data_IF_712939382102
#
_entry.id   IF_712939382102
#
_cell.length_a   1.000
_cell.length_b   1.000
_cell.length_c   1.000
_cell.angle_alpha   90.00
_cell.angle_beta   90.00
_cell.angle_gamma   90.00
#
_symmetry.space_group_name_H-M   'P 1'
#
loop_
_entity.id
_entity.type
_entity.pdbx_description
1 polymer ?
#
# COMPACT_ATOMS: atom_id res chain seq x y z
N UNK A 1 35.73 24.65 -24.38
CA UNK A 1 34.63 24.69 -23.49
C UNK A 1 33.47 23.57 -23.78
N UNK A 2 33.93 23.35 -22.23
CA UNK A 2 33.20 22.13 -21.94
C UNK A 2 31.99 22.00 -21.13
N UNK A 3 31.23 21.84 -22.21
CA UNK A 3 29.83 21.38 -21.35
C UNK A 3 29.83 20.34 -20.44
N UNK A 4 29.49 21.16 -19.21
CA UNK A 4 29.86 19.84 -18.06
C UNK A 4 28.30 19.49 -17.77
N UNK A 5 28.50 18.28 -18.44
CA UNK A 5 26.50 17.83 -17.82
C UNK A 5 26.40 16.97 -16.81
N UNK A 6 26.58 17.53 -15.78
CA UNK A 6 26.40 17.00 -14.42
C UNK A 6 25.68 17.38 -13.03
N UNK A 7 24.74 18.69 -13.67
CA UNK A 7 23.70 18.56 -12.46
C UNK A 7 22.21 18.52 -13.25
N UNK A 8 22.13 18.15 -14.40
CA UNK A 8 21.08 17.90 -14.52
C UNK A 8 20.45 16.43 -14.59
N UNK A 9 21.20 15.26 -14.53
CA UNK A 9 21.19 13.99 -13.96
C UNK A 9 20.88 13.82 -13.15
N UNK A 10 20.07 14.49 -11.70
CA UNK A 10 20.53 14.81 -10.66
C UNK A 10 18.93 15.08 -10.63
N UNK A 11 18.24 15.78 -11.49
CA UNK A 11 16.49 15.95 -11.14
C UNK A 11 16.33 14.50 -11.06
N UNK A 12 16.46 13.95 -9.93
CA UNK A 12 15.79 13.00 -9.02
C UNK A 12 14.10 13.27 -9.51
N UNK A 13 13.86 12.91 -10.38
CA UNK A 13 12.12 12.38 -10.03
C UNK A 13 11.96 12.41 -9.29
N UNK A 14 10.68 13.47 -8.40
CA UNK A 14 10.48 13.18 -7.35
C UNK A 14 9.46 12.12 -7.22
N UNK A 15 9.59 10.90 -6.95
CA UNK A 15 8.71 9.98 -6.90
C UNK A 15 7.60 10.25 -6.29
N UNK A 16 6.39 9.84 -7.67
CA UNK A 16 5.18 10.55 -7.26
C UNK A 16 4.53 9.59 -6.08
N UNK A 17 5.03 8.62 -5.57
CA UNK A 17 4.55 7.97 -4.18
C UNK A 17 4.05 8.24 -3.19
N UNK A 18 4.87 9.00 -2.07
CA UNK A 18 4.40 10.23 -1.35
C UNK A 18 3.62 11.32 -1.01
N UNK A 19 2.58 11.39 -1.99
CA UNK A 19 1.49 12.53 -2.26
C UNK A 19 0.27 11.36 -2.26
N UNK A 20 0.58 10.30 -2.68
CA UNK A 20 -0.54 9.24 -2.38
C UNK A 20 -0.37 8.56 -1.04
N UNK A 21 0.53 8.56 -0.18
CA UNK A 21 0.90 8.08 0.59
C UNK A 21 0.22 9.09 2.09
N UNK A 22 0.96 10.39 1.59
CA UNK A 22 0.00 11.47 2.65
C UNK A 22 -1.55 11.66 2.23
N UNK A 23 -2.04 11.56 1.34
CA UNK A 23 -3.74 11.68 0.94
C UNK A 23 -4.14 10.26 1.32
N UNK A 24 -3.56 8.99 1.24
CA UNK A 24 -4.06 7.75 1.76
C UNK A 24 -4.67 7.41 3.20
N UNK A 25 -3.60 8.12 3.99
CA UNK A 25 -3.99 7.84 5.22
C UNK A 25 -5.41 9.06 5.87
N UNK A 26 -5.17 10.32 5.28
CA UNK A 26 -6.42 11.49 6.03
C UNK A 26 -7.91 10.61 4.92
N UNK A 27 -7.47 10.28 4.13
CA UNK A 27 -8.83 9.59 3.20
C UNK A 27 -9.20 8.59 4.26
N UNK A 28 -8.41 7.65 4.37
CA UNK A 28 -8.86 6.27 4.75
C UNK A 28 -9.24 6.46 6.82
N UNK A 29 -8.69 7.75 7.35
CA UNK A 29 -9.57 8.27 8.62
C UNK A 29 -10.85 8.59 8.23
N UNK A 30 -10.70 9.61 7.35
CA UNK A 30 -12.10 9.88 7.26
C UNK A 30 -13.04 8.88 7.24
N UNK A 31 -12.83 7.73 5.86
CA UNK A 31 -13.81 6.51 5.79
C UNK A 31 -13.83 6.05 7.01
N UNK A 32 -12.48 5.74 8.10
CA UNK A 32 -13.24 4.74 9.11
C UNK A 32 -14.20 5.86 10.23
N UNK A 33 -13.47 7.20 10.72
CA UNK A 33 -14.36 8.20 11.60
C UNK A 33 -15.52 8.27 10.82
N UNK A 34 -16.12 8.23 9.81
CA UNK A 34 -17.32 8.85 9.33
C UNK A 34 -18.50 7.77 8.74
N UNK A 35 -17.42 6.37 9.04
CA UNK A 35 -18.34 5.04 8.87
C UNK A 35 -18.54 5.23 7.11
N UNK A 36 -17.17 5.61 6.45
CA UNK A 36 -18.03 5.71 5.18
C UNK A 36 -17.04 4.19 4.29
N UNK A 37 -17.66 3.14 4.39
CA UNK A 37 -16.91 1.83 3.95
C UNK A 37 -16.42 1.77 3.03
N UNK A 38 -16.79 2.44 1.68
CA UNK A 38 -15.98 2.37 0.33
C UNK A 38 -14.65 3.54 0.80
N UNK A 39 -14.91 4.55 1.34
CA UNK A 39 -13.92 5.54 1.39
C UNK A 39 -12.40 4.91 2.28
N UNK A 40 -12.80 4.78 3.30
CA UNK A 40 -11.74 3.54 4.20
C UNK A 40 -11.13 2.70 3.52
N UNK A 41 -11.74 1.97 2.46
CA UNK A 41 -11.19 0.75 1.82
C UNK A 41 -10.16 1.11 0.33
N UNK A 42 -10.88 2.68 -0.20
CA UNK A 42 -10.08 2.73 -0.79
C UNK A 42 -8.92 3.80 -0.34
N UNK A 43 -9.21 4.02 0.50
CA UNK A 43 -7.75 5.01 1.34
C UNK A 43 -6.68 3.88 2.05
N UNK A 44 -7.06 3.08 2.48
CA UNK A 44 -6.17 2.22 2.77
C UNK A 44 -5.57 0.67 1.61
N UNK A 45 -6.21 1.18 0.56
CA UNK A 45 -5.53 0.70 -0.58
C UNK A 45 -4.86 1.15 -1.43
N UNK A 46 -5.35 2.91 -1.26
CA UNK A 46 -3.89 3.80 -2.12
C UNK A 46 -2.66 3.66 -0.93
N UNK A 47 -3.08 4.02 0.03
CA UNK A 47 -1.89 4.22 1.10
C UNK A 47 -1.17 2.85 1.31
N UNK A 48 -1.46 1.83 1.00
CA UNK A 48 -0.73 0.45 0.90
C UNK A 48 -0.07 0.23 -0.35
N UNK A 49 -0.55 0.36 -1.80
CA UNK A 49 -0.60 0.61 -3.18
C UNK A 49 0.86 1.41 -3.16
N UNK A 50 0.95 2.76 -2.47
CA UNK A 50 1.82 3.89 -2.42
C UNK A 50 3.26 3.00 -2.06
N UNK A 51 2.87 2.83 -0.88
CA UNK A 51 4.11 2.26 0.17
C UNK A 51 4.82 0.80 -0.90
N UNK A 52 4.16 0.03 -1.15
CA UNK A 52 4.64 -0.91 -2.03
C UNK A 52 5.47 -0.28 -3.39
N UNK A 53 4.76 0.75 -3.94
CA UNK A 53 5.51 1.43 -5.02
C UNK A 53 6.65 1.77 -4.61
N UNK A 54 6.45 2.24 -3.27
CA UNK A 54 7.70 3.21 -2.55
C UNK A 54 8.84 1.73 -2.50
N UNK A 55 8.65 0.65 -1.71
CA UNK A 55 9.48 -0.19 -1.89
C UNK A 55 9.86 -0.86 -3.36
N UNK A 56 9.25 -1.20 -3.88
CA UNK A 56 9.80 -1.41 -5.39
C UNK A 56 10.91 -0.45 -5.86
N UNK A 57 10.49 0.69 -5.84
CA UNK A 57 11.30 1.84 -6.25
C UNK A 57 12.68 2.19 -5.60
N UNK A 58 12.59 2.09 -4.36
CA UNK A 58 13.92 1.88 -3.53
C UNK A 58 14.82 0.71 -3.84
N UNK A 59 14.53 -0.19 -4.45
CA UNK A 59 14.99 -1.69 -4.85
C UNK A 59 14.93 -2.46 -3.39
N UNK A 60 14.49 -2.31 -2.66
CA UNK A 60 14.11 -2.76 -0.91
C UNK A 60 13.62 -4.42 -1.50
N UNK A 61 12.59 -4.73 -2.40
CA UNK A 61 11.96 -5.47 -2.93
C UNK A 61 12.08 -5.75 -4.49
N UNK A 62 12.48 -6.93 -4.22
CA UNK A 62 12.33 -7.24 -5.86
C UNK A 62 11.17 -7.60 -6.37
N UNK A 63 10.05 -7.53 -5.77
CA UNK A 63 8.45 -7.37 -6.12
C UNK A 63 7.84 -6.85 -5.48
N UNK A 64 6.81 -5.80 -5.96
CA UNK A 64 5.83 -5.09 -5.43
C UNK A 64 4.78 -6.10 -4.56
N UNK A 65 5.05 -7.38 -4.58
CA UNK A 65 3.80 -8.06 -4.05
C UNK A 65 3.81 -8.55 -2.60
N UNK A 66 5.21 -8.68 -2.09
CA UNK A 66 5.79 -8.78 -0.67
C UNK A 66 5.34 -7.45 0.12
N UNK A 67 5.71 -6.77 -0.18
CA UNK A 67 4.81 -5.63 0.89
C UNK A 67 3.30 -4.97 0.75
N UNK A 68 2.56 -5.60 -0.15
CA UNK A 68 1.18 -5.81 0.00
C UNK A 68 0.54 -6.60 0.66
N UNK A 69 1.38 -8.04 1.03
CA UNK A 69 0.83 -8.77 1.24
C UNK A 69 1.35 -8.91 3.06
N UNK A 70 2.22 -7.97 3.57
CA UNK A 70 2.78 -7.69 4.61
C UNK A 70 1.84 -7.07 5.08
N UNK A 71 1.81 -5.64 4.72
CA UNK A 71 0.31 -5.06 4.91
C UNK A 71 -1.02 -4.89 5.06
N UNK A 72 -1.45 -6.36 4.40
CA UNK A 72 -2.81 -6.95 4.43
C UNK A 72 -2.74 -7.84 5.42
N UNK A 73 -1.34 -8.54 5.91
CA UNK A 73 -1.48 -8.75 7.49
C UNK A 73 -1.86 -8.35 8.32
N UNK A 74 -0.82 -6.81 8.93
CA UNK A 74 -0.87 -6.15 9.45
C UNK A 74 -2.17 -4.90 9.43
N UNK A 75 -2.94 -4.89 8.72
CA UNK A 75 -4.73 -5.09 8.55
C UNK A 75 -4.75 -5.56 9.25
N UNK A 76 -5.10 -6.95 8.64
CA UNK A 76 -6.40 -7.96 9.05
C UNK A 76 -5.79 -7.86 10.57
N UNK A 77 -4.85 -8.18 11.12
CA UNK A 77 -4.19 -8.02 12.53
C UNK A 77 -5.22 -7.16 13.47
N UNK A 78 -4.87 -5.82 12.53
CA UNK A 78 -5.42 -4.40 13.25
C UNK A 78 -7.24 -4.48 13.60
N UNK A 79 -7.88 -4.94 11.66
CA UNK A 79 -9.22 -4.65 11.73
C UNK A 79 -9.62 -6.08 12.57
N UNK A 80 -9.31 -7.25 12.96
CA UNK A 80 -9.41 -8.45 13.72
C UNK A 80 -9.85 -7.62 15.33
N UNK A 81 -8.76 -7.19 15.82
CA UNK A 81 -8.60 -6.72 17.13
C UNK A 81 -9.76 -5.54 17.17
N UNK A 82 -9.79 -4.65 16.39
CA UNK A 82 -11.13 -3.56 16.69
C UNK A 82 -12.21 -4.37 16.53
N UNK A 83 -12.35 -5.57 16.04
CA UNK A 83 -13.64 -6.60 15.61
C UNK A 83 -13.91 -7.12 17.21
N UNK A 84 -13.26 -7.55 17.79
CA UNK A 84 -13.32 -8.35 19.12
C UNK A 84 -13.18 -7.33 20.23
N UNK A 85 -12.60 -6.25 20.52
CA UNK A 85 -12.19 -5.51 20.88
C UNK A 85 -13.35 -4.68 21.35
N UNK A 86 -14.35 -3.99 20.51
CA UNK A 86 -15.49 -3.11 20.96
C UNK A 86 -16.62 -3.37 20.56
N UNK A 87 -17.32 -3.96 20.97
CA UNK A 87 -18.95 -4.13 20.84
C UNK A 87 -20.01 -2.86 20.28
N UNK A 88 -18.78 -1.62 19.94
CA UNK A 88 -20.16 -0.61 19.48
C UNK A 88 -18.77 -0.24 18.01
N UNK A 89 -18.25 -1.04 17.84
CA UNK A 89 -17.10 -0.17 16.16
C UNK A 89 -17.16 -1.83 15.36
N UNK A 90 -17.94 -2.25 14.91
CA UNK A 90 -17.98 -3.77 14.58
C UNK A 90 -17.79 -2.95 13.05
N UNK A 91 -18.84 -2.09 12.36
CA UNK A 91 -18.98 -1.70 10.97
C UNK A 91 -17.84 -1.34 10.62
N UNK A 92 -17.12 -0.84 11.70
CA UNK A 92 -15.55 0.00 11.25
C UNK A 92 -14.07 -1.56 11.07
N UNK A 93 -14.37 -2.50 11.58
CA UNK A 93 -14.20 -3.76 12.07
C UNK A 93 -14.06 -4.02 10.94
N UNK A 94 -15.07 -4.37 10.14
CA UNK A 94 -15.41 -4.94 8.68
C UNK A 94 -14.86 -3.82 7.41
N UNK A 95 -14.41 -2.89 7.66
CA UNK A 95 -14.14 -2.09 6.41
C UNK A 95 -12.40 -2.60 6.57
N UNK A 96 -11.91 -2.03 7.85
CA UNK A 96 -10.35 -2.79 7.83
C UNK A 96 -10.63 -4.24 7.23
N UNK A 97 -11.02 -4.91 7.71
CA UNK A 97 -10.86 -6.42 7.32
C UNK A 97 -11.33 -7.11 5.64
N UNK A 98 -11.84 -6.11 5.87
CA UNK A 98 -12.31 -6.32 4.08
C UNK A 98 -11.11 -5.58 2.94
N UNK A 99 -10.91 -4.69 3.55
CA UNK A 99 -9.40 -3.92 3.06
C UNK A 99 -8.08 -4.93 2.89
N UNK A 100 -7.98 -5.76 4.41
CA UNK A 100 -7.18 -6.66 4.39
C UNK A 100 -7.22 -7.75 3.40
N UNK A 101 -8.25 -8.61 3.77
CA UNK A 101 -8.52 -9.53 2.44
C UNK A 101 -8.45 -9.23 1.26
N UNK A 102 -8.60 -7.74 0.71
CA UNK A 102 -8.15 -7.65 -0.63
C UNK A 102 -6.84 -7.29 -0.82
N UNK A 103 -5.75 -7.09 -0.04
CA UNK A 103 -4.45 -6.81 -0.10
C UNK A 103 -3.89 -8.17 -0.32
N UNK A 104 -4.28 -9.06 0.61
CA UNK A 104 -3.85 -10.21 1.06
C UNK A 104 -4.09 -10.98 -0.30
N UNK A 105 -5.08 -11.15 -0.88
CA UNK A 105 -6.07 -11.42 -2.02
C UNK A 105 -4.97 -11.22 -3.15
N UNK A 106 -4.77 -9.86 -3.56
CA UNK A 106 -3.72 -9.21 -4.54
C UNK A 106 -2.07 -9.35 -4.37
N UNK A 107 -1.51 -9.50 -3.46
CA UNK A 107 -0.36 -9.71 -2.03
C UNK A 107 -0.24 -11.39 -2.92
N UNK A 108 -1.21 -12.69 -2.53
CA UNK A 108 -1.29 -13.67 -3.04
C UNK A 108 -1.20 -13.89 -4.66
N UNK A 109 -2.01 -12.99 -5.38
CA UNK A 109 -2.52 -13.33 -6.79
C UNK A 109 -1.04 -12.69 -7.11
N UNK A 110 -0.26 -11.82 -6.99
CA UNK A 110 0.85 -11.14 -7.49
C UNK A 110 1.87 -12.24 -7.32
N UNK A 111 2.06 -13.34 -6.07
CA UNK A 111 3.11 -13.92 -6.00
C UNK A 111 3.04 -15.59 -6.89
N UNK A 112 1.63 -15.28 -7.43
CA UNK A 112 1.11 -17.27 -8.26
C UNK A 112 1.73 -16.85 -9.22
N UNK A 113 0.94 -15.13 -10.09
CA UNK A 113 0.57 -14.71 -11.35
C UNK A 113 1.96 -13.90 -11.69
N UNK A 114 2.89 -13.38 -11.00
CA UNK A 114 4.52 -12.52 -11.57
C UNK A 114 5.45 -13.24 -11.86
N UNK A 115 5.29 -12.46 -12.85
CA UNK A 115 6.52 -13.38 -13.91
C UNK A 115 8.13 -13.32 -13.45
N UNK A 116 8.33 -14.64 -13.21
CA UNK A 116 9.62 -14.91 -12.98
C UNK A 116 10.55 -14.17 -14.11
N UNK A 117 11.13 -13.43 -13.71
CA UNK A 117 12.30 -12.11 -14.63
C UNK A 117 13.38 -13.72 -14.45
N UNK A 118 13.70 -14.50 -15.69
CA UNK A 118 14.76 -15.15 -15.76
C UNK A 118 16.07 -14.59 -16.15
N UNK A 119 16.67 -15.01 -15.21
CA UNK A 119 17.98 -14.49 -15.10
C UNK A 119 19.03 -14.10 -16.80
N UNK A 120 18.65 -13.30 -17.27
CA UNK A 120 20.02 -12.64 -18.57
C UNK A 120 20.71 -13.29 -17.88
N UNK A 121 21.31 -14.17 -18.19
CA UNK A 121 22.55 -14.85 -18.63
C UNK A 121 23.81 -13.78 -20.08
#
# INVERSE_FOLDING_TARGET
>A
MDDTPGLSDQYRTASPWPIFVALGIPVSEIGILFDLFPVAVGGLLLFSGSVAGMTKESGYAETPWGPLAVLGGVFLVLGAAFAFAAANLQTRGYAIIAAAVILLLAGAAGHLFGPREEPSL
#
